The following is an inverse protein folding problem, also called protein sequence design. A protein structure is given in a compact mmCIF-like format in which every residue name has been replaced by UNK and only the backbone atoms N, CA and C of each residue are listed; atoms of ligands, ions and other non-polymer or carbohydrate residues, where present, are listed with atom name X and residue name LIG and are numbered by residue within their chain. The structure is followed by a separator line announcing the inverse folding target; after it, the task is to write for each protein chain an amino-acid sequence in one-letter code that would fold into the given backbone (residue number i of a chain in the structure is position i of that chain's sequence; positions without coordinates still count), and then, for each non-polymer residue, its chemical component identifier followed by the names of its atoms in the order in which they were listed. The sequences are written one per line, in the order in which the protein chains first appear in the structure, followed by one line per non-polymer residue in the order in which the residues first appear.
data_IF_100927185455
#
_entry.id   IF_100927185455
#
_cell.length_a   1.000
_cell.length_b   1.000
_cell.length_c   1.000
_cell.angle_alpha   90.00
_cell.angle_beta   90.00
_cell.angle_gamma   90.00
#
_symmetry.space_group_name_H-M   'P 1'
#
loop_
_entity.id
_entity.type
_entity.pdbx_description
1 polymer ?
#
# COMPACT_ATOMS: atom_id res chain seq x y z
N UNK A 1 12.43 4.82 9.21
CA UNK A 1 11.49 4.07 8.50
C UNK A 1 12.06 2.45 8.21
N UNK A 2 10.65 2.03 8.06
CA UNK A 2 10.80 0.53 8.17
C UNK A 2 10.00 0.40 6.49
N UNK A 3 10.38 -0.70 5.79
CA UNK A 3 9.83 -0.88 4.50
C UNK A 3 9.52 -2.74 4.76
N UNK A 4 9.81 -3.45 5.52
CA UNK A 4 10.09 -5.04 6.18
C UNK A 4 9.25 -4.53 7.36
N UNK A 5 8.28 -5.72 7.74
CA UNK A 5 8.39 -6.54 9.11
C UNK A 5 9.32 -6.10 10.14
N UNK A 6 8.99 -5.72 11.08
CA UNK A 6 9.95 -5.18 12.45
C UNK A 6 9.65 -5.56 13.14
N UNK A 7 10.17 -6.35 14.49
CA UNK A 7 9.71 -6.42 15.77
C UNK A 7 10.55 -4.86 16.62
N UNK A 8 9.15 -4.57 17.69
CA UNK A 8 9.38 -3.60 18.62
C UNK A 8 10.91 -3.76 19.48
N UNK A 9 11.84 -4.35 19.76
CA UNK A 9 13.29 -5.19 20.18
C UNK A 9 14.04 -4.06 19.29
N UNK A 10 13.63 -4.05 17.98
CA UNK A 10 14.69 -3.68 16.63
C UNK A 10 14.38 -2.34 16.80
N UNK A 11 13.24 -1.88 16.45
CA UNK A 11 12.97 -0.15 16.77
C UNK A 11 13.73 0.16 18.14
N UNK A 12 13.05 -0.28 19.51
CA UNK A 12 13.81 0.55 20.51
C UNK A 12 15.57 0.44 20.34
N UNK A 13 15.93 -0.75 19.91
CA UNK A 13 17.61 -0.81 19.69
C UNK A 13 18.07 0.33 18.62
N UNK A 14 17.70 0.69 17.61
CA UNK A 14 17.75 1.15 16.66
C UNK A 14 17.88 2.87 17.68
N UNK A 15 16.71 3.22 17.80
CA UNK A 15 16.78 4.19 18.54
C UNK A 15 17.09 4.33 19.83
N UNK A 16 18.01 3.61 20.13
CA UNK A 16 19.37 3.79 20.87
C UNK A 16 18.49 3.43 22.27
N UNK A 17 17.27 3.24 22.63
CA UNK A 17 16.19 2.72 24.05
C UNK A 17 16.96 1.28 24.00
N UNK A 18 17.41 1.79 25.60
CA UNK A 18 17.59 0.42 26.95
C UNK A 18 16.42 -0.26 27.81
N UNK A 19 15.02 0.53 27.47
CA UNK A 19 14.26 0.01 27.87
C UNK A 19 13.10 0.31 27.62
N UNK A 20 11.89 -0.65 27.04
CA UNK A 20 10.33 -0.04 26.60
C UNK A 20 10.07 0.92 26.88
N UNK A 21 9.18 1.68 26.08
CA UNK A 21 8.68 2.89 26.55
C UNK A 21 6.88 2.84 26.95
N UNK A 22 6.32 3.49 27.90
CA UNK A 22 5.59 3.11 28.62
C UNK A 22 3.95 3.22 27.60
N UNK A 23 3.07 2.26 27.09
CA UNK A 23 1.81 2.81 26.76
C UNK A 23 1.03 3.74 26.69
N UNK A 24 1.20 4.48 27.27
CA UNK A 24 0.56 5.78 27.53
C UNK A 24 1.35 7.00 26.99
N UNK A 25 2.39 6.33 26.70
CA UNK A 25 3.33 7.83 25.68
C UNK A 25 3.70 6.66 23.76
N UNK A 26 2.99 6.19 23.74
CA UNK A 26 3.19 5.45 22.45
C UNK A 26 1.80 5.84 21.39
N UNK A 27 1.78 6.69 20.54
CA UNK A 27 0.48 7.01 19.34
C UNK A 27 0.69 6.30 18.19
N UNK A 28 -0.25 5.77 18.22
CA UNK A 28 -0.33 4.97 16.66
C UNK A 28 -1.02 5.58 15.67
N UNK A 29 -0.52 5.40 14.25
CA UNK A 29 -1.61 6.56 13.46
C UNK A 29 -1.32 4.92 11.94
N UNK A 30 -2.19 5.08 11.53
CA UNK A 30 -2.44 4.26 10.40
C UNK A 30 -3.44 4.73 9.16
N UNK A 31 -2.73 5.36 7.65
CA UNK A 31 -3.67 6.19 6.98
C UNK A 31 -4.14 7.64 7.98
N UNK A 32 -3.52 8.06 8.57
CA UNK A 32 -3.82 9.11 9.53
C UNK A 32 -4.76 9.02 10.49
N UNK A 33 -5.31 8.37 10.64
CA UNK A 33 -6.07 7.82 11.82
C UNK A 33 -5.64 7.14 13.25
N UNK A 34 -6.26 7.60 14.41
CA UNK A 34 -4.93 7.53 15.55
C UNK A 34 -6.07 6.52 16.06
N UNK A 35 -4.97 5.00 16.28
CA UNK A 35 -5.36 3.64 16.49
C UNK A 35 -4.46 3.57 18.03
N UNK A 36 -4.20 4.55 19.07
CA UNK A 36 -2.94 4.08 19.51
C UNK A 36 -3.99 3.23 20.89
N UNK A 37 -5.00 3.66 20.99
CA UNK A 37 -5.79 2.71 22.03
C UNK A 37 -5.71 1.27 21.95
N UNK A 38 -6.12 0.81 20.76
CA UNK A 38 -5.86 -0.85 19.90
C UNK A 38 -4.27 -1.15 19.34
N UNK A 39 -3.50 -0.15 19.35
CA UNK A 39 -2.40 -0.92 18.70
C UNK A 39 -1.35 -0.92 19.86
N UNK A 40 -0.71 0.02 20.82
CA UNK A 40 0.01 0.22 21.69
C UNK A 40 0.19 -0.85 22.61
N UNK A 41 -0.50 -1.35 22.69
CA UNK A 41 -0.48 -2.41 23.58
C UNK A 41 0.21 -3.98 23.03
N UNK A 42 -0.19 -3.72 21.61
CA UNK A 42 0.37 -5.43 20.72
C UNK A 42 1.76 -4.58 20.31
N UNK A 43 2.00 -3.40 20.34
CA UNK A 43 3.47 -2.68 20.36
C UNK A 43 4.48 -3.17 21.68
N UNK A 44 4.18 -2.60 22.78
CA UNK A 44 4.71 -2.77 23.95
C UNK A 44 4.58 -4.09 24.41
N UNK A 45 3.74 -5.25 24.24
CA UNK A 45 3.76 -6.50 25.09
C UNK A 45 4.04 -7.59 23.91
N UNK A 46 3.88 -7.31 22.60
CA UNK A 46 4.05 -8.39 21.32
C UNK A 46 5.58 -8.30 20.86
N UNK A 47 6.12 -8.97 20.53
CA UNK A 47 7.18 -9.49 20.17
C UNK A 47 7.73 -8.61 18.61
N UNK A 48 6.72 -8.66 17.94
CA UNK A 48 6.43 -8.04 16.31
C UNK A 48 5.07 -7.14 16.40
N UNK A 49 5.85 -5.73 15.33
CA UNK A 49 5.14 -5.20 14.99
C UNK A 49 4.83 -5.81 13.60
N UNK A 50 3.43 -6.08 13.43
CA UNK A 50 3.41 -6.87 12.04
C UNK A 50 2.64 -5.86 11.00
N UNK A 51 3.17 -4.65 11.15
CA UNK A 51 3.20 -3.68 10.02
C UNK A 51 4.44 -3.70 9.61
N UNK A 52 4.58 -2.61 8.67
CA UNK A 52 6.26 -2.42 7.88
C UNK A 52 6.78 -3.36 6.93
N UNK A 53 6.77 -2.78 5.62
CA UNK A 53 6.96 -3.43 4.45
C UNK A 53 6.01 -4.18 3.70
N UNK A 54 5.46 -5.18 2.41
CA UNK A 54 4.16 -5.71 1.59
C UNK A 54 3.01 -4.74 1.69
N UNK A 55 3.91 -3.48 0.92
CA UNK A 55 3.05 -2.49 1.10
C UNK A 55 2.47 -1.16 1.73
N UNK A 56 3.24 -1.90 3.33
CA UNK A 56 3.28 -0.26 4.27
C UNK A 56 4.62 0.09 4.35
N UNK A 57 4.67 1.25 4.62
CA UNK A 57 6.06 1.80 4.92
C UNK A 57 5.37 2.20 6.44
N UNK A 58 6.26 1.73 7.52
CA UNK A 58 6.55 2.18 8.97
C UNK A 58 7.30 3.43 9.39
N UNK A 59 6.63 4.30 10.02
CA UNK A 59 7.93 5.32 10.37
C UNK A 59 7.71 5.41 11.80
N UNK A 60 8.58 5.82 12.09
CA UNK A 60 8.81 5.69 14.16
C UNK A 60 9.36 6.91 14.37
N UNK A 61 9.19 7.90 15.02
CA UNK A 61 9.63 8.90 15.71
C UNK A 61 9.94 9.13 17.35
N UNK A 62 10.98 9.67 17.99
CA UNK A 62 11.24 9.31 19.17
C UNK A 62 11.53 10.95 20.07
N UNK A 63 10.34 11.03 20.60
CA UNK A 63 10.89 12.65 21.42
C UNK A 63 11.49 12.05 22.42
N UNK A 64 12.61 12.54 22.85
CA UNK A 64 13.58 12.46 23.99
C UNK A 64 12.92 12.51 25.28
N UNK A 65 12.64 14.22 25.00
CA UNK A 65 12.20 15.06 26.21
C UNK A 65 11.23 14.77 26.80
N UNK A 66 10.17 14.01 26.01
CA UNK A 66 8.88 13.72 26.60
C UNK A 66 8.91 11.80 26.35
N UNK A 67 9.62 11.52 26.09
CA UNK A 67 10.05 9.71 26.31
C UNK A 67 9.10 9.39 25.93
N UNK A 68 8.33 9.89 24.59
CA UNK A 68 7.17 9.43 24.13
C UNK A 68 7.21 9.00 22.38
N UNK A 69 7.05 7.98 21.80
CA UNK A 69 6.78 7.31 20.89
C UNK A 69 5.80 7.78 19.74
N UNK A 70 5.74 8.18 18.42
CA UNK A 70 5.06 7.67 17.43
C UNK A 70 5.25 7.21 16.13
N UNK A 71 4.51 6.05 16.14
CA UNK A 71 4.53 5.31 14.96
C UNK A 71 3.52 5.74 14.21
N UNK A 72 3.79 5.24 12.53
CA UNK A 72 2.95 6.06 11.52
C UNK A 72 2.87 4.99 10.73
N UNK A 73 2.02 4.04 10.35
CA UNK A 73 1.34 3.20 9.33
C UNK A 73 0.62 3.77 8.02
N UNK A 74 1.65 3.81 7.05
CA UNK A 74 1.13 4.42 5.56
C UNK A 74 1.25 3.65 4.89
N UNK A 75 -0.05 3.03 4.28
CA UNK A 75 -0.73 1.91 3.48
C UNK A 75 -0.63 2.30 2.24
N UNK A 76 0.33 1.37 0.89
CA UNK A 76 0.17 1.73 -0.06
C UNK A 76 -1.10 0.59 -0.86
N UNK A 77 -2.18 1.66 -1.59
CA UNK A 77 -3.42 0.64 -2.30
C UNK A 77 -3.45 0.84 -3.80
N UNK A 78 -3.78 0.07 -4.52
CA UNK A 78 -4.16 -0.32 -6.01
C UNK A 78 -5.28 0.38 -6.06
N UNK A 79 -5.38 1.30 -7.48
CA UNK A 79 -6.79 1.99 -8.10
C UNK A 79 -6.16 1.56 -9.41
N UNK A 80 -7.72 1.79 -10.05
CA UNK A 80 -7.74 2.15 -11.87
C UNK A 80 -8.16 3.35 -12.15
N UNK A 81 -7.54 4.27 -12.98
CA UNK A 81 -7.87 5.21 -13.35
C UNK A 81 -9.35 5.25 -14.11
N UNK A 82 -10.12 5.82 -14.19
CA UNK A 82 -12.20 6.19 -14.74
C UNK A 82 -11.63 7.40 -15.55
N UNK A 83 -10.99 8.01 -15.48
CA UNK A 83 -11.08 9.22 -16.20
C UNK A 83 -10.07 10.33 -15.43
N UNK A 84 -9.37 11.37 -16.87
CA UNK A 84 -8.23 12.49 -16.21
C UNK A 84 -9.18 13.83 -16.84
N UNK A 85 -9.25 14.46 -16.23
CA UNK A 85 -9.22 15.97 -16.91
C UNK A 85 -8.57 17.39 -16.56
N UNK A 86 -8.08 17.78 -17.49
CA UNK A 86 -7.47 19.00 -17.73
C UNK A 86 -7.82 20.12 -16.73
N UNK A 87 -6.68 20.81 -16.46
CA UNK A 87 -7.18 22.15 -15.50
C UNK A 87 -8.01 23.00 -16.42
N UNK A 88 -8.83 23.76 -15.51
CA UNK A 88 -9.79 24.90 -16.27
C UNK A 88 -9.77 26.12 -15.28
N UNK A 89 -10.28 27.27 -15.70
CA UNK A 89 -10.40 28.66 -15.15
C UNK A 89 -10.81 28.21 -13.80
N UNK A 90 -11.65 27.46 -12.69
CA UNK A 90 -12.42 26.77 -12.09
C UNK A 90 -11.54 26.04 -11.30
N UNK A 91 -11.02 25.50 -11.75
CA UNK A 91 -10.41 24.10 -11.25
C UNK A 91 -8.91 23.32 -11.86
N UNK A 92 -8.27 22.79 -10.88
CA UNK A 92 -7.02 22.39 -11.33
C UNK A 92 -7.17 20.81 -11.82
N UNK A 93 -6.31 20.41 -12.37
CA UNK A 93 -6.06 19.20 -13.58
C UNK A 93 -6.68 18.15 -11.99
N UNK A 94 -7.39 17.19 -12.36
CA UNK A 94 -7.51 15.98 -11.70
C UNK A 94 -7.61 14.79 -12.50
N UNK A 95 -7.80 13.64 -11.67
CA UNK A 95 -8.01 12.22 -11.84
C UNK A 95 -9.31 11.32 -11.47
N UNK A 96 -10.01 10.64 -11.59
CA UNK A 96 -11.08 10.36 -10.83
C UNK A 96 -10.42 8.26 -10.93
N UNK A 97 -10.80 7.63 -9.83
CA UNK A 97 -10.23 6.46 -10.07
C UNK A 97 -11.05 5.54 -9.00
N UNK A 98 -11.05 4.43 -9.33
CA UNK A 98 -11.72 3.17 -8.20
C UNK A 98 -10.21 3.15 -6.97
N UNK A 99 -11.33 3.34 -5.60
CA UNK A 99 -10.63 3.92 -4.54
C UNK A 99 -11.66 3.05 -3.53
N UNK A 100 -10.16 2.36 -2.74
CA UNK A 100 -10.56 1.92 -1.41
C UNK A 100 -11.38 2.90 -0.39
N UNK A 101 -13.03 2.09 0.29
CA UNK A 101 -13.35 2.89 0.83
C UNK A 101 -13.15 3.90 1.98
N UNK A 102 -13.54 5.13 1.34
CA UNK A 102 -12.53 6.14 2.96
C UNK A 102 -12.12 6.78 2.21
N UNK A 103 -11.32 6.99 1.09
CA UNK A 103 -9.94 7.48 0.50
C UNK A 103 -10.41 8.35 -0.12
N UNK A 104 -11.68 8.68 -0.82
CA UNK A 104 -11.85 9.46 -2.19
C UNK A 104 -11.60 8.60 -3.32
N UNK A 105 -12.19 9.42 -4.44
CA UNK A 105 -11.81 9.01 -5.38
C UNK A 105 -11.65 10.01 -6.52
N UNK A 106 -11.09 10.74 -6.30
CA UNK A 106 -10.76 12.01 -7.17
C UNK A 106 -9.26 12.30 -6.57
N UNK A 107 -8.37 12.34 -7.19
CA UNK A 107 -7.43 13.40 -6.96
C UNK A 107 -6.15 14.20 -7.53
N UNK A 108 -6.30 15.44 -7.39
CA UNK A 108 -5.46 16.14 -8.09
C UNK A 108 -3.89 16.54 -8.35
N UNK A 109 -3.61 16.21 -9.44
CA UNK A 109 -2.86 16.02 -10.07
C UNK A 109 -2.25 16.79 -11.96
N UNK A 110 -0.93 17.32 -11.80
CA UNK A 110 -0.95 17.78 -12.98
C UNK A 110 -0.40 16.50 -14.00
N UNK A 111 0.20 15.32 -12.98
CA UNK A 111 0.81 14.32 -14.09
C UNK A 111 -0.25 13.90 -14.86
N UNK A 112 -0.03 13.07 -15.82
CA UNK A 112 -0.35 12.80 -16.99
C UNK A 112 -0.97 11.22 -17.08
N UNK A 113 -2.37 11.06 -16.69
CA UNK A 113 -2.81 9.64 -16.22
C UNK A 113 -3.70 9.38 -17.75
N UNK A 114 -3.73 8.04 -17.99
CA UNK A 114 -4.84 7.25 -19.16
C UNK A 114 -5.66 6.68 -18.12
N UNK A 115 -7.15 6.62 -19.20
CA UNK A 115 -8.10 5.49 -18.67
C UNK A 115 -7.61 4.18 -18.65
N UNK A 116 -8.25 3.75 -17.66
CA UNK A 116 -7.65 1.93 -17.65
C UNK A 116 -6.04 1.76 -16.73
N UNK A 117 -4.97 3.23 -16.74
CA UNK A 117 -4.13 3.03 -15.87
C UNK A 117 -3.83 2.68 -14.57
N UNK A 118 -3.14 1.89 -13.81
CA UNK A 118 -3.09 1.28 -12.71
C UNK A 118 -2.26 1.75 -12.26
N UNK A 119 -2.67 2.74 -10.79
CA UNK A 119 -1.91 3.81 -9.98
C UNK A 119 -2.00 2.56 -8.55
N UNK A 120 -0.81 3.03 -8.15
CA UNK A 120 -0.76 3.07 -6.64
C UNK A 120 -0.85 4.60 -6.17
N UNK A 121 -1.63 4.05 -4.56
CA UNK A 121 -2.15 5.34 -3.50
C UNK A 121 -1.45 5.36 -2.20
N UNK A 122 -1.20 6.19 -1.84
CA UNK A 122 -1.84 6.20 -0.37
C UNK A 122 -2.77 7.30 -0.01
N UNK A 123 -3.41 7.50 1.06
CA UNK A 123 -4.56 8.25 1.19
C UNK A 123 -4.10 8.60 3.04
N UNK A 124 -4.74 9.45 3.52
CA UNK A 124 -5.32 10.14 4.46
C UNK A 124 -7.01 10.07 5.09
N UNK A 125 -7.05 9.65 6.32
CA UNK A 125 -8.20 9.62 6.68
C UNK A 125 -8.24 10.68 7.66
N UNK A 126 -7.83 11.51 8.51
CA UNK A 126 -7.39 12.07 9.40
C UNK A 126 -8.61 13.85 9.26
N UNK A 127 -8.82 13.78 9.97
CA UNK A 127 -9.64 14.78 10.21
C UNK A 127 -9.55 16.26 9.10
N UNK A 128 -9.86 17.38 8.67
CA UNK A 128 -9.09 18.35 8.42
C UNK A 128 -8.24 18.23 7.00
N UNK A 129 -7.52 16.64 6.82
CA UNK A 129 -6.53 16.60 5.96
C UNK A 129 -6.80 15.24 5.23
N UNK A 130 -7.85 15.29 5.33
CA UNK A 130 -8.32 13.72 4.53
C UNK A 130 -8.47 13.57 2.83
N UNK A 131 -8.05 12.32 2.39
CA UNK A 131 -8.52 12.48 1.05
C UNK A 131 -6.81 11.66 0.37
N UNK A 132 -6.63 11.58 -0.49
CA UNK A 132 -5.67 10.84 -1.87
C UNK A 132 -3.90 11.99 -0.96
N UNK A 133 -2.76 11.29 -0.81
CA UNK A 133 -1.69 12.16 -0.32
C UNK A 133 -0.66 11.61 -1.90
N UNK A 134 -0.93 10.73 -2.27
CA UNK A 134 0.50 10.42 -3.31
C UNK A 134 -0.32 9.19 -4.31
N UNK A 135 0.09 9.62 -5.45
CA UNK A 135 -0.53 8.38 -6.61
C UNK A 135 0.51 8.50 -7.83
N UNK A 136 0.98 6.97 -8.16
CA UNK A 136 1.99 7.05 -9.08
C UNK A 136 1.31 5.66 -10.30
N UNK A 137 1.69 5.60 -11.33
CA UNK A 137 1.95 4.15 -12.32
C UNK A 137 2.11 3.25 -11.44
N UNK A 138 1.74 2.07 -11.43
CA UNK A 138 1.38 0.75 -10.80
C UNK A 138 3.10 0.10 -12.00
N UNK A 139 4.15 -0.08 -11.37
CA UNK A 139 5.28 -1.45 -12.22
C UNK A 139 4.62 -2.21 -12.93
N UNK A 140 4.36 -2.83 -14.35
CA UNK A 140 3.95 -3.57 -15.01
C UNK A 140 4.49 -4.38 -15.51
N UNK A 141 4.83 -5.61 -15.07
CA UNK A 141 4.97 -7.00 -15.56
C UNK A 141 3.87 -7.80 -16.33
N UNK A 142 4.59 -8.24 -17.78
CA UNK A 142 3.65 -8.89 -18.15
C UNK A 142 4.18 -10.32 -18.81
N UNK A 143 3.72 -11.36 -18.91
CA UNK A 143 4.06 -12.76 -19.28
C UNK A 143 3.33 -13.87 -18.74
N UNK A 144 3.56 -15.14 -19.34
CA UNK A 144 2.64 -16.67 -19.61
C UNK A 144 2.84 -16.41 -17.75
N UNK A 145 1.32 -16.75 -16.96
CA UNK A 145 0.80 -16.96 -15.67
C UNK A 145 1.18 -18.97 -15.93
N UNK A 146 1.98 -19.01 -14.88
CA UNK A 146 2.97 -20.35 -15.12
C UNK A 146 1.82 -21.04 -13.41
N UNK A 147 1.35 -20.43 -13.19
CA UNK A 147 0.37 -20.88 -11.91
C UNK A 147 0.10 -19.80 -10.71
N UNK A 148 -0.81 -19.86 -9.77
CA UNK A 148 -0.84 -18.95 -8.45
C UNK A 148 -1.52 -19.95 -7.30
N UNK A 149 -0.99 -19.03 -5.86
CA UNK A 149 -1.55 -19.79 -4.70
C UNK A 149 -2.72 -18.75 -4.11
N UNK A 150 -3.78 -19.31 -4.35
CA UNK A 150 -4.88 -18.38 -3.88
C UNK A 150 -4.17 -17.66 -2.65
N UNK A 151 -4.99 -16.31 -1.94
CA UNK A 151 -4.79 -15.29 -1.33
C UNK A 151 -3.16 -15.62 -1.13
N UNK A 152 -2.10 -15.67 -1.58
CA UNK A 152 -1.03 -15.98 -1.78
C UNK A 152 0.49 -15.21 -2.60
N UNK A 153 0.04 -15.87 -4.08
CA UNK A 153 1.28 -15.34 -4.68
C UNK A 153 0.80 -15.49 -6.19
N UNK A 154 0.94 -15.18 -7.11
CA UNK A 154 0.87 -15.98 -8.73
C UNK A 154 2.17 -15.92 -9.51
N UNK A 155 2.90 -16.88 -10.14
CA UNK A 155 3.53 -16.90 -10.96
C UNK A 155 3.95 -16.46 -12.31
N UNK A 156 4.78 -15.92 -12.85
CA UNK A 156 4.77 -15.88 -13.95
C UNK A 156 5.94 -15.07 -14.85
N UNK A 157 6.11 -15.95 -15.95
CA UNK A 157 7.57 -16.22 -16.56
C UNK A 157 8.51 -17.53 -15.43
N UNK A 158 7.92 -18.11 -14.74
CA UNK A 158 8.57 -18.71 -13.77
C UNK A 158 9.36 -17.66 -12.62
N UNK A 159 8.96 -16.40 -12.52
CA UNK A 159 8.99 -15.53 -11.35
C UNK A 159 7.94 -15.80 -10.47
N UNK A 160 7.99 -15.94 -9.01
CA UNK A 160 7.00 -15.57 -7.64
C UNK A 160 6.87 -14.32 -7.49
N UNK A 161 5.73 -13.59 -7.41
CA UNK A 161 5.40 -12.71 -6.73
C UNK A 161 3.85 -12.83 -6.26
N UNK A 162 4.82 -12.50 -4.39
CA UNK A 162 3.79 -12.42 -3.52
C UNK A 162 2.93 -11.65 -3.73
N UNK A 163 1.55 -11.57 -3.11
CA UNK A 163 0.64 -10.73 -3.41
C UNK A 163 0.93 -9.29 -2.03
N UNK A 164 0.51 -7.93 -2.55
CA UNK A 164 0.65 -7.42 -1.96
C UNK A 164 -0.57 -7.32 -0.81
N UNK A 165 -0.50 -7.20 0.96
CA UNK A 165 -0.93 -7.30 1.61
C UNK A 165 -2.05 -6.02 1.42
N UNK A 166 -2.27 -4.90 0.76
CA UNK A 166 -2.92 -3.77 0.30
C UNK A 166 -4.01 -3.95 -1.22
N UNK A 167 -3.17 -4.90 -2.04
CA UNK A 167 -4.14 -5.86 -3.19
C UNK A 167 -4.90 -6.05 -2.95
N UNK A 168 -5.71 -6.08 -4.81
CA UNK A 168 -6.29 -6.57 -5.16
C UNK A 168 -6.46 -8.22 -4.27
N UNK A 169 -7.19 -9.31 -4.29
CA UNK A 169 -6.88 -10.55 -4.07
C UNK A 169 -7.01 -11.25 -5.45
N UNK A 170 -6.21 -12.60 -4.79
CA UNK A 170 -5.68 -13.74 -5.76
C UNK A 170 -6.32 -14.54 -5.69
N UNK A 171 -7.81 -14.88 -6.32
CA UNK A 171 -8.73 -15.70 -6.05
C UNK A 171 -8.58 -17.07 -7.01
N UNK A 172 -9.00 -18.48 -6.37
CA UNK A 172 -9.10 -19.51 -6.90
C UNK A 172 -10.24 -19.52 -8.35
N UNK A 173 -10.47 -18.45 -8.92
CA UNK A 173 -10.93 -18.19 -9.98
C UNK A 173 -9.66 -17.40 -11.19
N UNK A 174 -8.97 -17.25 -11.10
CA UNK A 174 -7.46 -17.17 -11.56
C UNK A 174 -6.98 -18.11 -11.88
N UNK A 175 -7.46 -19.49 -12.08
CA UNK A 175 -7.36 -21.02 -12.79
C UNK A 175 -7.35 -21.17 -14.52
N UNK A 176 -8.16 -20.09 -14.49
CA UNK A 176 -8.30 -20.18 -16.15
C UNK A 176 -7.57 -19.27 -16.88
N UNK A 177 -6.77 -18.95 -16.10
CA UNK A 177 -5.83 -17.81 -16.43
C UNK A 177 -4.27 -18.26 -16.50
N UNK A 178 -4.18 -19.44 -16.33
CA UNK A 178 -2.79 -20.45 -16.05
C UNK A 178 -2.65 -21.15 -17.60
N UNK A 179 -1.30 -20.19 -18.08
CA UNK A 179 -1.11 -20.67 -19.21
C UNK A 179 -1.46 -19.56 -20.33
N UNK A 180 -1.84 -18.66 -19.99
CA UNK A 180 -2.45 -17.70 -20.62
C UNK A 180 -1.21 -15.93 -19.94
N UNK A 181 -1.07 -15.38 -21.37
CA UNK A 181 -0.44 -14.10 -20.68
C UNK A 181 -1.56 -13.08 -19.93
N UNK A 182 -0.76 -12.59 -18.86
CA UNK A 182 -1.21 -11.59 -17.82
C UNK A 182 -0.39 -10.47 -17.46
N UNK A 183 -0.76 -9.15 -17.00
CA UNK A 183 -0.26 -8.21 -16.21
C UNK A 183 -0.51 -8.62 -14.86
N UNK A 184 0.99 -8.22 -14.44
CA UNK A 184 1.20 -7.99 -13.18
C UNK A 184 1.62 -6.84 -12.58
N UNK A 185 0.79 -5.54 -11.79
CA UNK A 185 0.74 -4.36 -11.12
C UNK A 185 1.56 -5.09 -10.04
N UNK A 186 2.82 -4.34 -9.78
CA UNK A 186 3.58 -4.38 -8.77
C UNK A 186 3.26 -3.21 -7.70
N UNK A 187 3.60 -3.26 -6.76
CA UNK A 187 3.84 -2.06 -5.62
C UNK A 187 5.17 -1.87 -5.39
N UNK A 188 5.22 -0.54 -4.52
CA UNK A 188 6.51 -0.18 -4.15
C UNK A 188 7.83 -1.07 -3.93
N UNK A 189 7.59 -2.45 -3.59
CA UNK A 189 8.05 -3.37 -2.69
C UNK A 189 8.10 -4.78 -3.98
N UNK A 190 7.85 -4.29 -4.80
CA UNK A 190 7.92 -5.95 -5.61
C UNK A 190 6.92 -6.90 -5.33
N UNK A 191 5.91 -6.72 -4.23
CA UNK A 191 4.61 -7.31 -4.32
C UNK A 191 3.89 -7.28 -5.22
N UNK A 192 2.51 -8.02 -5.97
CA UNK A 192 1.90 -8.08 -7.10
C UNK A 192 0.30 -7.60 -5.94
N UNK A 193 -0.05 -6.42 -6.69
CA UNK A 193 -0.90 -5.14 -6.00
C UNK A 193 -2.41 -5.81 -6.69
N UNK A 194 -2.08 -5.74 -7.94
CA UNK A 194 -3.21 -6.14 -8.64
C UNK A 194 -2.43 -7.06 -9.81
N UNK A 195 -3.80 -8.05 -10.48
CA UNK A 195 -3.46 -8.98 -11.73
C UNK A 195 -4.35 -9.04 -12.65
N UNK A 196 -3.82 -8.57 -13.81
CA UNK A 196 -5.25 -8.21 -14.35
C UNK A 196 -4.69 -9.64 -15.62
N UNK A 197 -6.21 -10.84 -15.87
CA UNK A 197 -5.84 -12.05 -16.55
C UNK A 197 -6.76 -11.87 -17.62
N UNK A 198 -7.12 -10.70 -18.03
CA UNK A 198 -8.22 -10.67 -19.10
C UNK A 198 -7.08 -10.06 -20.06
N UNK A 199 -6.20 -9.38 -20.49
CA UNK A 199 -4.63 -8.55 -21.06
C UNK A 199 -4.55 -10.32 -22.12
N UNK A 200 -5.67 -10.34 -22.88
CA UNK A 200 -5.68 -10.68 -23.94
C UNK A 200 -4.91 -9.80 -24.95
N UNK A 201 -3.67 -9.77 -25.36
CA UNK A 201 -2.78 -8.95 -26.41
C UNK A 201 -3.47 -9.23 -27.85
N UNK A 202 -4.52 -7.67 -27.98
CA UNK A 202 -4.87 -7.85 -29.50
C UNK A 202 -3.63 -7.22 -30.33
N UNK A 203 -2.88 -8.28 -30.83
CA UNK A 203 -1.81 -7.58 -32.01
C UNK A 203 -3.06 -7.18 -33.11
N UNK A 204 -2.91 -6.43 -33.40
CA UNK A 204 -3.48 -5.33 -34.57
C UNK A 204 -2.20 -5.70 -35.76
#
# INVERSE_FOLDING_TARGET
SYTATVEIGTIYSDLGLSKGIDDSKVTYYEDGRNLSSSWTQDIVKGSKVEKGGNGTLLEVYYNDDAESLTVIAINTYVGKITASYKASTTKDAYVTFTAKTGAGSSYETDDSYSKDDIVLYTYSSKAGDAGVKSMALAEKVTGKMNGFTAAKNVTVDGTTYKKSANGTPITPGMNTSVGKDVSVYLDQYGYAAFVDADDTLQYA
#
